data_IF_927621306395
#
_entry.id   IF_927621306395
#
_cell.length_a   1.000
_cell.length_b   1.000
_cell.length_c   1.000
_cell.angle_alpha   90.00
_cell.angle_beta   90.00
_cell.angle_gamma   90.00
#
_symmetry.space_group_name_H-M   'P 1'
#
loop_
_entity.id
_entity.type
_entity.pdbx_description
1 polymer ?
#
# COMPACT_ATOMS: atom_id res chain seq x y z
N UNK A 1 14.50 1.59 -1.12
CA UNK A 1 14.32 1.90 0.28
C UNK A 1 12.97 1.98 0.17
N UNK A 2 12.42 1.89 1.67
CA UNK A 2 11.13 1.64 2.53
C UNK A 2 10.64 2.75 2.53
N UNK A 3 9.34 3.32 1.70
CA UNK A 3 8.91 4.22 1.79
C UNK A 3 7.89 4.24 2.47
N UNK A 4 7.19 4.90 3.83
CA UNK A 4 6.45 4.82 4.61
C UNK A 4 5.22 5.09 4.19
N UNK A 5 4.08 4.58 3.63
CA UNK A 5 2.84 5.21 2.85
C UNK A 5 1.76 4.79 4.01
N UNK A 6 1.15 6.54 4.45
CA UNK A 6 -0.06 6.41 5.78
C UNK A 6 -1.38 5.93 4.97
N UNK A 7 -1.88 4.67 5.34
CA UNK A 7 -3.16 4.27 4.88
C UNK A 7 -4.72 4.69 6.05
N UNK A 8 -5.59 5.62 4.48
CA UNK A 8 -6.44 6.10 5.41
C UNK A 8 -7.46 4.73 5.82
N UNK A 9 -8.13 5.56 6.94
CA UNK A 9 -8.72 4.16 7.45
C UNK A 9 -9.92 3.63 6.73
N UNK A 10 -10.69 3.82 5.32
CA UNK A 10 -11.43 3.07 4.84
C UNK A 10 -10.06 2.08 4.21
N UNK A 11 -9.10 2.11 4.35
CA UNK A 11 -8.17 0.79 2.96
C UNK A 11 -7.42 0.51 4.16
N UNK A 12 -7.70 0.71 5.55
CA UNK A 12 -6.37 -0.12 6.85
C UNK A 12 -7.58 -1.67 7.06
N UNK A 13 -8.30 -1.75 6.45
CA UNK A 13 -9.23 -3.44 5.98
C UNK A 13 -8.40 -4.39 5.12
N UNK A 14 -7.70 -3.52 4.24
CA UNK A 14 -6.99 -4.12 3.24
C UNK A 14 -5.58 -4.27 3.64
N UNK A 15 -5.23 -3.97 4.12
CA UNK A 15 -4.01 -3.10 4.72
C UNK A 15 -3.70 -3.77 6.21
N UNK A 16 -4.14 -4.95 6.81
CA UNK A 16 -4.41 -5.73 8.18
C UNK A 16 -4.80 -5.07 9.46
N UNK A 17 -5.32 -3.78 9.44
CA UNK A 17 -5.62 -2.68 9.96
C UNK A 17 -4.45 -1.78 10.46
N UNK A 18 -3.53 -2.28 9.35
CA UNK A 18 -2.31 -0.81 9.71
C UNK A 18 -2.37 0.18 8.91
N UNK A 19 -2.29 0.99 10.03
CA UNK A 19 -2.09 3.14 9.56
C UNK A 19 -1.12 3.14 8.82
N UNK A 20 0.05 2.50 8.97
CA UNK A 20 1.60 2.84 8.21
C UNK A 20 1.99 1.36 7.23
N UNK A 21 1.98 1.22 6.38
CA UNK A 21 2.78 0.36 5.69
C UNK A 21 3.65 0.52 4.71
N UNK A 22 4.88 -0.09 4.29
CA UNK A 22 6.00 -0.14 4.05
C UNK A 22 6.01 -0.37 2.37
N UNK A 23 6.48 0.24 1.55
CA UNK A 23 6.35 -0.49 0.10
C UNK A 23 8.17 0.00 0.06
N UNK A 24 8.43 -0.98 -1.18
CA UNK A 24 10.03 -0.75 -1.54
C UNK A 24 9.47 -0.30 -2.65
N UNK A 25 10.00 0.61 -3.61
CA UNK A 25 10.26 0.44 -5.16
C UNK A 25 11.05 1.69 -5.90
N UNK A 26 11.44 1.96 -6.91
CA UNK A 26 11.75 2.91 -7.45
C UNK A 26 11.36 3.90 -8.05
N UNK A 27 10.00 3.51 -8.36
CA UNK A 27 8.74 4.42 -8.89
C UNK A 27 7.46 4.22 -8.40
N UNK A 28 6.26 5.32 -8.39
CA UNK A 28 5.40 4.63 -7.85
C UNK A 28 4.70 3.83 -7.84
N UNK A 29 4.98 3.18 -9.32
CA UNK A 29 4.03 2.04 -9.96
C UNK A 29 4.71 0.93 -9.44
N UNK A 30 6.31 0.92 -9.27
CA UNK A 30 6.91 -0.25 -7.80
C UNK A 30 6.05 -0.32 -7.18
N UNK A 31 5.75 0.78 -6.32
CA UNK A 31 5.68 0.68 -5.20
C UNK A 31 4.14 0.22 -4.62
N UNK A 32 3.33 0.57 -5.92
CA UNK A 32 1.87 0.36 -5.88
C UNK A 32 1.74 -1.31 -5.99
N UNK A 33 2.59 -1.94 -6.83
CA UNK A 33 2.94 -3.38 -7.06
C UNK A 33 3.68 -4.25 -5.96
N UNK A 34 4.13 -3.58 -5.19
CA UNK A 34 4.78 -4.30 -4.14
C UNK A 34 3.32 -4.07 -2.42
N UNK A 35 2.94 -3.20 -2.61
CA UNK A 35 2.00 -2.96 -1.81
C UNK A 35 0.64 -3.62 -2.86
N UNK A 36 0.46 -3.87 -3.58
CA UNK A 36 -0.49 -5.05 -4.11
C UNK A 36 -0.11 -6.62 -4.20
N UNK A 37 1.27 -6.82 -3.46
CA UNK A 37 1.64 -7.99 -3.58
C UNK A 37 1.79 -8.34 -2.20
N UNK A 38 1.71 -7.58 -1.57
CA UNK A 38 1.26 -7.32 0.15
C UNK A 38 0.17 -7.66 0.66
N UNK A 39 -1.00 -6.39 -0.45
CA UNK A 39 -2.26 -6.76 0.25
C UNK A 39 -3.17 -5.81 -1.43
N UNK A 40 -3.32 -7.62 -1.42
CA UNK A 40 -4.12 -7.70 -2.72
C UNK A 40 -5.54 -6.80 -2.63
N UNK A 41 -5.86 -6.15 -3.60
CA UNK A 41 -6.94 -4.90 -3.82
C UNK A 41 -7.13 -3.45 -3.13
N UNK A 42 -5.71 -3.08 -2.81
CA UNK A 42 -5.41 -2.08 -2.23
C UNK A 42 -5.90 -0.83 -3.51
N UNK A 43 -5.04 -1.09 -5.03
CA UNK A 43 -4.60 -0.39 -5.97
C UNK A 43 -6.45 -0.10 -6.25
N UNK A 44 -7.54 -1.24 -6.68
CA UNK A 44 -8.50 -1.37 -7.15
C UNK A 44 -9.33 -0.09 -6.11
N UNK A 45 -9.20 0.50 -4.94
CA UNK A 45 -9.92 0.86 -3.89
C UNK A 45 -8.84 2.65 -4.13
N UNK A 46 -8.03 2.77 -4.92
CA UNK A 46 -7.17 4.11 -4.88
C UNK A 46 -7.60 4.63 -6.20
N UNK A 47 -7.64 3.58 -7.32
CA UNK A 47 -8.04 4.18 -8.55
C UNK A 47 -9.25 4.21 -8.53
#
# INVERSE_FOLDING_TARGET
MPVKVRIPTPLMKLTNNQAEVSADGGTIADMFDDLENQFAGIKERIC
#
